data_IF_268528078712
#
_entry.id   IF_268528078712
#
_cell.length_a   1.000
_cell.length_b   1.000
_cell.length_c   1.000
_cell.angle_alpha   90.00
_cell.angle_beta   90.00
_cell.angle_gamma   90.00
#
_symmetry.space_group_name_H-M   'P 1'
#
loop_
_entity.id
_entity.type
_entity.pdbx_description
1 polymer ?
#
# COMPACT_ATOMS: atom_id res chain seq x y z
N UNK A 1 -8.26 -0.44 -26.57
CA UNK A 1 -8.20 0.07 -25.15
C UNK A 1 -7.18 -0.72 -24.55
N UNK A 2 -5.78 -0.16 -24.21
CA UNK A 2 -4.54 -0.95 -23.38
C UNK A 2 -5.60 -1.19 -22.20
N UNK A 3 -5.51 -2.40 -21.25
CA UNK A 3 -5.56 -2.26 -20.01
C UNK A 3 -4.84 -1.72 -19.13
N UNK A 4 -5.20 -1.52 -18.08
CA UNK A 4 -3.68 -0.88 -16.93
C UNK A 4 -3.09 -2.19 -16.37
N UNK A 5 -1.82 -2.14 -16.04
CA UNK A 5 -0.85 -2.61 -15.55
C UNK A 5 -0.28 -1.86 -14.02
N UNK A 6 0.34 -3.04 -12.90
CA UNK A 6 1.11 -2.73 -12.35
C UNK A 6 2.29 -3.80 -12.06
N UNK A 7 2.97 -3.27 -12.09
CA UNK A 7 4.44 -4.05 -11.95
C UNK A 7 4.66 -5.43 -12.94
N UNK A 8 3.42 -4.89 -14.73
CA UNK A 8 3.35 -6.10 -15.48
C UNK A 8 2.07 -6.90 -15.29
N UNK A 9 1.72 -6.80 -14.10
CA UNK A 9 0.15 -7.69 -13.70
C UNK A 9 -0.81 -6.81 -14.30
N UNK A 10 -2.04 -7.85 -14.76
CA UNK A 10 -3.03 -6.84 -15.11
C UNK A 10 -3.86 -6.46 -14.09
N UNK A 11 -4.39 -5.37 -14.51
CA UNK A 11 -5.57 -4.65 -13.65
C UNK A 11 -6.87 -4.55 -14.11
N UNK A 12 -7.66 -4.22 -12.62
CA UNK A 12 -9.59 -4.31 -13.11
C UNK A 12 -9.53 -3.44 -14.12
N UNK A 13 -10.58 -4.04 -15.16
CA UNK A 13 -11.16 -3.46 -15.92
C UNK A 13 -11.87 -2.45 -16.18
N UNK A 14 -11.53 -0.85 -16.90
CA UNK A 14 -12.17 0.10 -16.94
C UNK A 14 -13.62 0.08 -16.28
N UNK A 15 -14.99 -0.55 -17.09
CA UNK A 15 -16.12 -0.50 -16.48
C UNK A 15 -16.45 -0.97 -15.30
N UNK A 16 -15.21 -1.92 -14.47
CA UNK A 16 -15.59 -2.20 -13.26
C UNK A 16 -14.76 -1.26 -12.13
N UNK A 17 -14.08 -0.36 -12.41
CA UNK A 17 -13.11 0.53 -11.42
C UNK A 17 -14.03 0.49 -10.20
N UNK A 18 -15.28 1.51 -10.84
CA UNK A 18 -15.85 2.24 -9.72
C UNK A 18 -16.68 1.63 -9.13
N UNK A 19 -16.99 -0.13 -9.16
CA UNK A 19 -17.80 -1.27 -8.46
C UNK A 19 -17.06 -1.59 -7.53
N UNK A 20 -14.89 -1.76 -8.41
CA UNK A 20 -14.12 -2.53 -7.34
C UNK A 20 -13.56 -1.21 -6.32
N UNK A 21 -14.06 -0.11 -6.44
CA UNK A 21 -13.59 1.20 -5.41
C UNK A 21 -14.12 0.66 -4.62
N UNK A 22 -15.81 0.76 -4.94
CA UNK A 22 -16.50 0.65 -3.44
C UNK A 22 -16.68 0.01 -2.68
N UNK A 23 -16.41 -1.62 -3.13
CA UNK A 23 -16.27 -2.60 -2.55
C UNK A 23 -14.77 -2.76 -1.50
N UNK A 24 -14.10 -1.73 -2.18
CA UNK A 24 -13.10 -1.54 -1.51
C UNK A 24 -12.98 -1.13 -0.01
N UNK A 25 -13.44 -0.15 0.02
CA UNK A 25 -13.50 1.22 0.55
C UNK A 25 -14.72 0.99 1.48
N UNK A 26 -15.58 -0.26 1.16
CA UNK A 26 -16.84 -0.58 2.31
C UNK A 26 -15.85 -1.81 3.01
N UNK A 27 -15.51 -2.77 2.43
CA UNK A 27 -14.75 -3.88 3.26
C UNK A 27 -13.64 -2.82 3.91
N UNK A 28 -12.59 -1.98 3.76
CA UNK A 28 -11.86 -1.24 4.55
C UNK A 28 -12.48 -0.73 6.18
N UNK A 29 -13.69 -0.01 5.43
CA UNK A 29 -14.20 1.12 6.67
C UNK A 29 -15.15 0.06 7.23
N UNK A 30 -15.05 -1.07 6.88
CA UNK A 30 -16.30 -2.11 8.12
C UNK A 30 -15.39 -2.61 8.95
N UNK A 31 -13.89 -2.73 9.23
CA UNK A 31 -13.07 -2.81 10.01
C UNK A 31 -13.25 -2.40 11.39
N UNK A 32 -13.52 -2.79 12.48
CA UNK A 32 -13.47 -2.20 13.80
C UNK A 32 -11.95 -1.64 14.00
N UNK A 33 -10.85 -2.46 14.10
CA UNK A 33 -9.77 -1.95 13.92
C UNK A 33 -8.73 -2.50 12.54
N UNK A 34 -8.05 -1.48 12.48
CA UNK A 34 -6.94 -1.50 11.34
C UNK A 34 -5.45 -1.84 11.62
N UNK A 35 -5.04 -3.20 11.17
CA UNK A 35 -3.41 -3.69 11.22
C UNK A 35 -2.83 -3.68 10.05
N UNK A 36 -1.34 -3.61 10.41
CA UNK A 36 -0.60 -2.89 8.89
C UNK A 36 -0.94 -3.74 7.82
N UNK A 37 -1.06 -5.33 8.04
CA UNK A 37 -1.64 -5.68 7.13
C UNK A 37 -2.95 -5.52 6.43
N UNK A 38 -4.50 -4.95 7.17
CA UNK A 38 -5.37 -4.08 6.67
C UNK A 38 -5.14 -3.07 5.55
N UNK A 39 -3.49 -2.25 5.70
CA UNK A 39 -2.91 -1.42 4.91
C UNK A 39 -2.43 -1.95 3.86
N UNK A 40 -1.99 -2.98 4.20
CA UNK A 40 -0.85 -3.72 2.97
C UNK A 40 -2.04 -3.89 1.75
N UNK A 41 -3.40 -4.79 2.63
CA UNK A 41 -3.81 -5.41 1.57
C UNK A 41 -4.71 -4.17 0.64
N UNK A 42 -5.57 -3.39 1.80
CA UNK A 42 -6.07 -2.19 1.03
C UNK A 42 -4.94 -1.46 0.00
N UNK A 43 -3.74 -1.52 0.34
CA UNK A 43 -2.83 -0.69 -1.06
C UNK A 43 -2.58 -2.23 -2.04
N UNK A 44 -2.79 -3.38 -1.67
CA UNK A 44 -2.50 -3.68 -2.90
C UNK A 44 -3.76 -3.70 -3.61
N UNK A 45 -4.92 -3.81 -3.27
CA UNK A 45 -6.26 -3.88 -3.70
C UNK A 45 -6.36 -2.57 -4.65
N UNK A 46 -6.15 -1.68 -4.33
CA UNK A 46 -5.99 -0.54 -4.71
C UNK A 46 -5.25 -0.21 -6.24
N UNK A 47 -3.86 -0.79 -5.83
CA UNK A 47 -3.03 -0.59 -6.86
C UNK A 47 -3.90 -1.38 -8.51
N UNK A 48 -4.36 -2.55 -8.17
CA UNK A 48 -4.62 -3.98 -9.00
C UNK A 48 -5.78 -2.92 -9.18
N UNK A 49 -6.84 -1.89 -8.73
CA UNK A 49 -7.84 -0.78 -9.56
C UNK A 49 -7.50 -0.01 -10.26
N UNK A 50 -6.05 0.69 -10.28
CA UNK A 50 -5.86 1.63 -10.81
C UNK A 50 -6.87 2.83 -10.91
N UNK A 51 -7.55 3.52 -10.06
CA UNK A 51 -9.07 4.03 -10.79
C UNK A 51 -8.73 5.66 -11.48
N UNK A 52 -7.53 6.13 -11.27
CA UNK A 52 -7.31 6.86 -11.95
C UNK A 52 -6.42 6.81 -13.18
N UNK A 53 -6.52 7.49 -14.58
CA UNK A 53 -5.46 7.33 -15.92
C UNK A 53 -4.31 7.49 -15.53
N UNK A 54 -3.72 8.45 -14.57
CA UNK A 54 -1.92 8.30 -14.01
C UNK A 54 -2.08 8.62 -12.69
N UNK A 55 -0.81 8.33 -11.84
CA UNK A 55 -0.79 9.01 -10.46
C UNK A 55 -1.10 8.31 -9.97
N UNK A 56 -1.96 6.96 -9.92
CA UNK A 56 -1.72 5.52 -9.12
C UNK A 56 -0.90 5.39 -7.91
N UNK A 57 0.38 4.94 -8.74
CA UNK A 57 1.22 4.71 -7.46
C UNK A 57 1.34 5.82 -6.61
N UNK A 58 1.24 7.23 -6.95
CA UNK A 58 1.63 8.48 -6.00
C UNK A 58 0.55 8.43 -4.99
N UNK A 59 -1.01 8.26 -5.84
CA UNK A 59 -1.93 8.60 -4.75
C UNK A 59 -2.12 7.71 -3.60
N UNK A 60 -1.87 5.97 -3.97
CA UNK A 60 -1.53 4.60 -2.95
C UNK A 60 -1.12 4.82 -2.27
N UNK A 61 0.45 5.48 -2.64
CA UNK A 61 1.38 5.84 -1.52
C UNK A 61 1.15 6.87 -0.52
N UNK A 62 0.62 7.73 -0.98
CA UNK A 62 -0.29 9.02 0.13
C UNK A 62 -1.24 8.59 0.85
N UNK A 63 -2.36 7.63 -0.09
CA UNK A 63 -3.41 6.92 1.30
C UNK A 63 -2.57 6.41 2.52
N UNK A 64 -1.40 5.68 1.98
CA UNK A 64 -0.88 4.62 3.14
C UNK A 64 -0.43 5.49 3.88
N UNK A 65 -0.17 6.41 3.63
CA UNK A 65 1.17 7.23 4.55
C UNK A 65 0.21 7.93 5.64
N UNK A 66 -1.65 8.37 4.98
CA UNK A 66 -2.47 9.03 6.16
C UNK A 66 -2.77 8.13 6.51
N UNK A 67 -3.56 6.52 6.20
CA UNK A 67 -3.92 5.89 7.15
C UNK A 67 -3.07 4.98 8.18
N UNK A 68 -1.38 4.89 7.64
CA UNK A 68 -0.59 4.67 8.93
C UNK A 68 -0.85 5.47 10.02
N UNK A 69 -0.19 6.78 9.76
CA UNK A 69 -0.23 8.26 10.60
C UNK A 69 -1.83 8.25 11.41
N UNK A 70 -3.18 7.62 10.82
CA UNK A 70 -4.13 8.15 11.68
C UNK A 70 -4.05 6.88 12.71
N UNK A 71 -3.72 5.37 12.61
CA UNK A 71 -3.88 4.40 13.12
C UNK A 71 -2.56 4.16 13.95
N UNK A 72 -1.95 5.16 14.05
CA UNK A 72 -0.03 4.76 15.28
C UNK A 72 0.75 4.11 14.35
N UNK A 73 0.37 4.47 13.28
CA UNK A 73 1.49 3.11 12.77
C UNK A 73 2.52 3.96 12.09
N UNK A 74 4.17 3.70 12.12
CA UNK A 74 4.97 4.37 11.74
C UNK A 74 5.15 3.80 9.49
N UNK A 75 4.62 5.02 9.13
CA UNK A 75 4.87 4.98 7.65
C UNK A 75 6.16 4.39 6.93
N UNK A 76 6.09 3.51 5.85
CA UNK A 76 6.88 2.95 5.69
C UNK A 76 7.75 3.89 3.84
N UNK A 77 8.69 3.89 3.46
CA UNK A 77 9.49 4.38 3.03
C UNK A 77 9.89 3.29 1.70
N UNK A 78 9.32 2.78 0.76
CA UNK A 78 9.55 2.23 -0.70
C UNK A 78 11.35 2.92 -1.56
N UNK A 79 12.28 2.82 -0.49
CA UNK A 79 13.73 2.95 -1.91
C UNK A 79 13.71 2.38 -3.25
N UNK A 80 14.36 3.43 -3.90
CA UNK A 80 14.72 2.58 -4.98
C UNK A 80 15.27 1.27 -5.34
N UNK A 81 16.05 0.59 -4.18
CA UNK A 81 16.57 -0.73 -4.29
C UNK A 81 15.52 -1.60 -3.55
N UNK A 82 14.40 -1.01 -2.68
CA UNK A 82 13.23 -2.28 -2.63
C UNK A 82 12.08 -2.10 -3.54
N UNK A 83 12.15 -1.20 -4.26
CA UNK A 83 11.38 -0.74 -5.58
C UNK A 83 11.00 -2.17 -6.37
N UNK A 84 11.84 -3.01 -7.03
CA UNK A 84 11.69 -4.14 -7.56
C UNK A 84 10.70 -5.21 -6.93
N UNK A 85 11.48 -5.12 -5.69
CA UNK A 85 10.74 -6.30 -4.94
C UNK A 85 9.37 -6.20 -4.23
N UNK A 86 9.24 -4.95 -4.03
CA UNK A 86 7.79 -3.92 -4.17
C UNK A 86 6.85 -4.71 -5.15
N UNK A 87 7.02 -3.81 -6.21
CA UNK A 87 6.14 -4.14 -7.05
C UNK A 87 5.87 -6.25 -7.32
N UNK A 88 6.87 -6.40 -7.33
CA UNK A 88 7.00 -7.93 -7.47
C UNK A 88 5.86 -8.93 -6.67
N UNK A 89 6.07 -8.21 -5.28
CA UNK A 89 5.53 -8.51 -4.25
C UNK A 89 4.20 -8.36 -4.14
N UNK A 90 3.81 -7.22 -4.79
CA UNK A 90 2.44 -6.71 -4.66
C UNK A 90 1.43 -7.84 -5.91
N UNK A 91 2.27 -8.42 -6.52
CA UNK A 91 1.89 -9.45 -7.71
C UNK A 91 1.55 -10.99 -6.75
N UNK A 92 2.46 -11.18 -5.26
CA UNK A 92 2.29 -12.20 -4.65
C UNK A 92 1.35 -12.23 -3.28
N UNK A 93 0.69 -10.98 -3.32
CA UNK A 93 0.03 -11.07 -2.12
C UNK A 93 -0.93 -12.26 -1.84
N UNK A 94 -1.70 -12.39 -2.94
CA UNK A 94 -2.93 -13.50 -2.72
C UNK A 94 -2.38 -14.38 -2.11
N UNK A 95 -1.05 -14.94 -2.86
CA UNK A 95 -0.26 -16.17 -2.40
C UNK A 95 0.30 -16.19 -1.41
N UNK A 96 1.57 -15.47 -0.85
CA UNK A 96 2.30 -15.30 0.17
C UNK A 96 2.48 -13.51 0.40
N UNK A 97 2.14 -13.46 1.43
CA UNK A 97 2.05 -12.19 1.94
C UNK A 97 3.30 -11.39 3.15
N UNK A 98 3.74 -12.52 3.26
CA UNK A 98 4.86 -12.37 4.05
C UNK A 98 6.26 -11.21 3.55
N UNK A 99 6.44 -11.39 2.26
CA UNK A 99 7.33 -10.84 1.50
C UNK A 99 7.16 -9.25 1.43
N UNK A 100 5.99 -8.92 1.02
CA UNK A 100 5.45 -7.60 0.76
C UNK A 100 5.85 -7.15 2.01
N UNK A 101 5.15 -7.82 3.47
CA UNK A 101 5.16 -7.41 4.66
C UNK A 101 6.30 -6.99 5.12
N UNK A 102 7.72 -8.04 4.48
CA UNK A 102 8.52 -7.89 4.85
C UNK A 102 9.69 -6.54 4.39
N UNK A 103 9.49 -6.94 3.04
CA UNK A 103 9.71 -5.22 2.38
C UNK A 103 9.72 -3.93 3.09
N UNK A 104 8.27 -3.68 3.48
CA UNK A 104 7.18 -3.03 3.86
C UNK A 104 7.95 -2.23 5.49
N UNK A 105 8.24 -3.29 6.26
CA UNK A 105 8.92 -3.47 7.53
C UNK A 105 9.96 -2.50 7.19
N UNK A 106 10.70 -2.91 6.55
CA UNK A 106 12.57 -2.75 5.86
C UNK A 106 12.24 -1.54 5.72
N UNK A 107 11.08 -0.92 4.94
CA UNK A 107 10.49 0.91 4.73
C UNK A 107 10.49 1.12 5.96
N UNK A 108 9.73 0.53 6.39
CA UNK A 108 9.59 1.43 7.94
C UNK A 108 10.32 1.39 8.60
N UNK A 109 11.58 0.60 9.13
CA UNK A 109 12.37 0.94 9.87
C UNK A 109 13.97 2.08 8.85
N UNK A 110 13.43 2.27 7.93
CA UNK A 110 13.95 3.60 7.12
C UNK A 110 13.72 4.53 7.54
N UNK A 111 12.08 4.76 7.84
CA UNK A 111 11.24 5.76 8.36
C UNK A 111 12.14 6.11 9.68
N UNK A 112 11.71 5.07 10.76
CA UNK A 112 11.93 5.26 11.94
C UNK A 112 13.47 5.95 12.41
N UNK A 113 14.63 5.57 11.30
CA UNK A 113 16.12 6.24 11.55
C UNK A 113 16.02 7.68 11.47
N UNK A 114 15.18 7.84 9.94
CA UNK A 114 14.71 9.37 10.09
C UNK A 114 14.12 10.46 10.59
N UNK A 115 13.06 9.40 11.33
CA UNK A 115 11.89 10.43 12.88
C UNK A 115 13.06 10.28 14.20
N UNK A 116 14.36 9.11 14.37
CA UNK A 116 14.50 9.48 15.51
C UNK A 116 16.29 10.44 15.15
N UNK A 117 16.35 10.37 13.98
CA UNK A 117 17.59 11.22 13.53
C UNK A 117 17.19 13.20 13.81
N UNK A 118 15.47 13.22 13.58
CA UNK A 118 15.20 14.63 13.75
C UNK A 118 14.71 14.41 14.90
N UNK A 119 14.97 13.50 16.16
CA UNK A 119 13.91 13.34 17.60
C UNK A 119 12.32 13.72 17.30
N UNK A 120 11.85 13.15 15.99
CA UNK A 120 10.86 13.12 15.89
C UNK A 120 9.73 11.95 16.91
N UNK A 121 9.01 11.63 17.78
CA UNK A 121 8.65 10.84 18.53
C UNK A 121 7.26 10.13 17.58
N UNK A 122 7.38 8.45 17.53
CA UNK A 122 6.46 7.95 17.28
C UNK A 122 5.71 6.84 17.71
N UNK A 123 4.83 6.13 17.57
CA UNK A 123 3.85 5.14 17.62
C UNK A 123 4.30 4.90 19.18
N UNK A 124 4.19 3.56 19.32
CA UNK A 124 3.63 2.91 20.62
C UNK A 124 4.66 2.10 20.95
N UNK A 125 5.36 2.18 20.41
CA UNK A 125 6.72 0.71 20.03
C UNK A 125 6.99 0.38 21.28
#
# INVERSE_FOLDING_TARGET
>A
MLENQVGGSETVRPENVAAEMKSLLADYNSKSEITFDDILDFHVRFESIQPFQDGNGRVGRLIIFKECLKHNIVPFIITEELKMYYYKEIKEWKNERGYLRDTCLTGQDAMKVSLDYFGIKYGNN
#
